data_IF_460051687167
#
_entry.id   IF_460051687167
#
_cell.length_a   1.000
_cell.length_b   1.000
_cell.length_c   1.000
_cell.angle_alpha   90.00
_cell.angle_beta   90.00
_cell.angle_gamma   90.00
#
_symmetry.space_group_name_H-M   'P 1'
#
loop_
_entity.id
_entity.type
_entity.pdbx_description
1 polymer ?
#
# COMPACT_ATOMS: atom_id res chain seq x y z
N UNK A 1 -7.94 -18.76 19.64
CA UNK A 1 -7.52 -19.18 18.51
C UNK A 1 -7.37 -18.16 17.32
N UNK A 2 -5.76 -17.73 16.85
CA UNK A 2 -5.68 -16.85 15.76
C UNK A 2 -5.90 -17.35 14.49
N UNK A 3 -6.98 -16.70 14.08
CA UNK A 3 -7.75 -16.64 13.08
C UNK A 3 -6.29 -16.20 11.50
N UNK A 4 -6.49 -17.34 11.40
CA UNK A 4 -5.33 -17.18 10.18
C UNK A 4 -5.37 -16.69 8.52
N UNK A 5 -4.40 -14.96 8.64
CA UNK A 5 -4.85 -14.41 7.92
C UNK A 5 -4.61 -14.68 6.32
N UNK A 6 -5.83 -15.47 5.39
CA UNK A 6 -4.99 -16.35 4.46
C UNK A 6 -4.15 -14.68 3.46
N UNK A 7 -4.06 -13.57 3.49
CA UNK A 7 -3.15 -12.88 2.43
C UNK A 7 -1.91 -13.07 3.18
N UNK A 8 -1.46 -12.70 4.54
CA UNK A 8 0.08 -12.78 5.04
C UNK A 8 0.86 -14.77 4.99
N UNK A 9 0.02 -15.44 5.27
CA UNK A 9 0.41 -16.71 4.60
C UNK A 9 0.50 -16.81 2.89
N UNK A 10 -0.10 -16.18 2.06
CA UNK A 10 0.26 -15.86 0.72
C UNK A 10 1.31 -15.33 0.63
N UNK A 11 1.42 -14.25 0.99
CA UNK A 11 2.62 -13.13 1.27
C UNK A 11 4.32 -13.80 1.60
N UNK A 12 3.91 -14.37 2.97
CA UNK A 12 5.01 -15.19 3.13
C UNK A 12 5.84 -16.32 2.46
N UNK A 13 5.04 -16.90 1.81
CA UNK A 13 5.14 -18.16 0.84
C UNK A 13 5.80 -17.66 -0.63
N UNK A 14 5.35 -16.12 -0.78
CA UNK A 14 6.04 -15.68 -1.80
C UNK A 14 7.61 -15.07 -1.40
N UNK A 15 7.14 -14.70 -0.29
CA UNK A 15 9.04 -14.29 0.66
C UNK A 15 10.00 -15.11 0.82
N UNK A 16 9.49 -16.73 0.73
CA UNK A 16 10.20 -17.63 1.09
C UNK A 16 10.93 -18.33 -0.07
N UNK A 17 9.95 -17.36 -1.09
CA UNK A 17 10.56 -18.42 -2.75
C UNK A 17 11.22 -17.18 -3.07
N UNK A 18 11.34 -16.30 -2.80
CA UNK A 18 12.41 -15.40 -3.34
C UNK A 18 11.99 -14.44 -3.92
N UNK A 19 10.62 -13.93 -3.61
CA UNK A 19 9.30 -13.06 -4.29
C UNK A 19 8.58 -13.19 -5.15
N UNK A 20 8.75 -14.36 -5.89
CA UNK A 20 7.89 -15.39 -6.94
C UNK A 20 7.28 -16.46 -6.78
N UNK A 21 6.59 -16.99 -7.27
CA UNK A 21 5.90 -18.20 -7.48
C UNK A 21 5.40 -18.13 -8.93
N UNK A 22 5.43 -19.13 -9.52
CA UNK A 22 5.38 -19.55 -10.72
C UNK A 22 4.42 -21.10 -11.27
N UNK A 23 3.40 -20.87 -10.75
CA UNK A 23 2.30 -21.73 -11.03
C UNK A 23 1.41 -21.74 -9.80
N UNK A 24 -0.20 -22.21 -10.21
CA UNK A 24 -0.98 -21.45 -9.23
C UNK A 24 -1.22 -22.85 -8.22
N UNK A 25 -1.08 -23.86 -8.86
CA UNK A 25 -1.25 -25.24 -7.90
C UNK A 25 -0.07 -25.42 -7.17
N UNK A 26 1.05 -24.89 -7.73
CA UNK A 26 2.34 -25.17 -6.74
C UNK A 26 2.40 -24.36 -5.76
N UNK A 27 2.13 -22.88 -5.71
CA UNK A 27 1.26 -22.01 -4.67
C UNK A 27 0.29 -22.39 -3.79
N UNK A 28 -0.56 -23.35 -4.53
CA UNK A 28 -1.83 -24.07 -3.28
C UNK A 28 -1.18 -25.04 -2.17
N UNK A 29 -0.14 -25.53 -2.67
CA UNK A 29 0.29 -26.61 -2.30
C UNK A 29 1.60 -26.39 -1.00
N UNK A 30 2.13 -24.64 -1.45
CA UNK A 30 2.90 -24.37 -0.45
C UNK A 30 2.69 -23.87 0.87
N UNK A 31 1.27 -24.08 1.52
CA UNK A 31 1.12 -24.26 2.74
C UNK A 31 1.03 -24.60 3.80
N UNK A 32 1.90 -24.26 5.06
CA UNK A 32 2.19 -24.93 5.83
C UNK A 32 1.55 -26.15 6.74
N UNK A 33 0.09 -25.54 6.33
CA UNK A 33 -0.99 -26.57 7.24
C UNK A 33 -1.98 -26.73 6.22
N UNK A 34 -1.60 -28.10 5.57
CA UNK A 34 -2.41 -28.38 4.79
C UNK A 34 -2.62 -27.49 2.88
N UNK A 35 -3.33 -27.62 2.11
CA UNK A 35 -3.21 -26.91 1.04
C UNK A 35 -4.61 -26.02 0.91
N UNK A 36 -4.18 -24.76 0.04
CA UNK A 36 -5.09 -23.70 0.26
C UNK A 36 -6.39 -24.68 -0.55
N UNK A 37 -7.32 -23.85 -0.27
CA UNK A 37 -8.85 -24.02 -1.27
C UNK A 37 -8.60 -23.32 -2.15
N UNK A 38 -8.60 -23.49 -3.48
CA UNK A 38 -8.93 -23.41 -5.13
C UNK A 38 -9.77 -22.12 -5.00
N UNK A 39 -10.65 -21.61 -4.62
CA UNK A 39 -11.56 -20.76 -4.82
C UNK A 39 -10.92 -19.77 -3.75
N UNK A 40 -10.96 -19.89 -2.73
CA UNK A 40 -10.64 -18.89 -1.78
C UNK A 40 -8.96 -18.32 -2.28
N UNK A 41 -8.18 -18.96 -2.65
CA UNK A 41 -6.85 -18.77 -3.32
C UNK A 41 -6.89 -17.74 -4.62
N UNK A 42 -7.62 -17.67 -5.33
CA UNK A 42 -8.37 -16.97 -6.27
C UNK A 42 -8.52 -15.66 -5.97
N UNK A 43 -9.85 -15.55 -4.76
CA UNK A 43 -10.15 -14.41 -4.24
C UNK A 43 -9.27 -14.01 -3.44
N UNK A 44 -8.47 -14.36 -2.81
CA UNK A 44 -7.56 -13.04 -2.23
C UNK A 44 -5.77 -12.90 -2.86
N UNK A 45 -5.75 -13.62 -4.10
CA UNK A 45 -4.64 -13.09 -5.00
C UNK A 45 -5.23 -12.29 -5.86
N UNK A 46 -6.51 -12.51 -6.25
CA UNK A 46 -7.40 -10.79 -7.15
C UNK A 46 -7.21 -9.68 -6.03
N UNK A 47 -7.46 -10.02 -4.57
CA UNK A 47 -7.34 -8.52 -3.82
C UNK A 47 -6.33 -8.54 -3.45
N UNK A 48 -5.68 -8.99 -3.02
CA UNK A 48 -3.73 -9.19 -2.81
C UNK A 48 -3.20 -8.47 -3.97
N UNK A 49 -3.71 -8.38 -5.50
CA UNK A 49 -3.09 -8.01 -6.82
C UNK A 49 -4.19 -6.60 -6.51
N UNK A 50 -5.40 -6.40 -6.55
CA UNK A 50 -5.71 -5.58 -6.57
C UNK A 50 -5.33 -4.15 -5.55
N UNK A 51 -5.02 -4.72 -4.09
CA UNK A 51 -4.49 -4.01 -3.21
C UNK A 51 -2.89 -3.43 -4.21
N UNK A 52 -2.67 -3.79 -4.83
CA UNK A 52 -1.09 -3.63 -5.26
C UNK A 52 -0.40 -4.60 -4.80
N UNK A 53 -0.08 -5.71 -3.71
CA UNK A 53 0.65 -5.98 -2.98
C UNK A 53 1.31 -7.04 -3.98
N UNK A 54 0.57 -7.71 -4.56
CA UNK A 54 1.31 -8.79 -5.70
C UNK A 54 0.96 -8.38 -7.20
N UNK A 55 1.81 -8.71 -8.13
CA UNK A 55 1.46 -8.61 -9.70
C UNK A 55 1.53 -10.17 -10.35
N UNK A 56 0.20 -10.30 -10.83
CA UNK A 56 0.31 -11.36 -11.99
C UNK A 56 0.46 -11.38 -13.27
N UNK A 57 1.34 -12.40 -13.95
CA UNK A 57 1.72 -12.07 -15.25
C UNK A 57 1.42 -13.74 -15.78
N UNK A 58 1.06 -14.23 -17.03
CA UNK A 58 0.80 -15.55 -17.45
C UNK A 58 2.45 -15.87 -18.40
N UNK A 59 2.91 -16.58 -17.93
CA UNK A 59 4.44 -17.10 -18.46
C UNK A 59 4.58 -18.24 -19.15
N UNK A 60 4.51 -18.38 -20.68
CA UNK A 60 4.53 -19.51 -20.94
C UNK A 60 3.33 -20.74 -20.80
N UNK A 61 2.26 -20.20 -20.44
CA UNK A 61 0.45 -20.97 -20.45
C UNK A 61 1.03 -20.89 -18.30
N UNK A 62 1.93 -20.58 -17.88
CA UNK A 62 1.63 -20.63 -16.41
C UNK A 62 1.20 -19.21 -15.74
N UNK A 63 0.79 -19.08 -14.25
CA UNK A 63 0.32 -18.15 -13.50
C UNK A 63 1.82 -18.16 -12.94
N UNK A 64 2.13 -16.47 -13.11
CA UNK A 64 3.18 -15.88 -12.23
C UNK A 64 2.52 -14.86 -11.02
N UNK A 65 2.72 -15.24 -10.00
CA UNK A 65 2.32 -14.41 -8.86
C UNK A 65 3.69 -14.12 -8.30
N UNK A 66 3.99 -12.32 -8.44
CA UNK A 66 5.32 -12.00 -7.99
C UNK A 66 4.79 -11.12 -7.17
N UNK A 67 5.35 -10.66 -5.68
CA UNK A 67 5.30 -9.71 -4.52
C UNK A 67 5.27 -8.59 -5.91
N UNK A 68 4.96 -7.49 -5.46
CA UNK A 68 5.20 -6.34 -6.83
C UNK A 68 6.51 -5.61 -6.45
N UNK A 69 7.65 -5.87 -6.93
CA UNK A 69 8.73 -4.93 -6.59
C UNK A 69 8.61 -3.82 -6.54
N UNK A 70 8.51 -3.01 -5.73
CA UNK A 70 8.50 -2.05 -5.21
C UNK A 70 9.59 -1.06 -5.09
N UNK A 71 10.28 -0.38 -6.43
CA UNK A 71 10.93 0.40 -6.25
C UNK A 71 10.69 1.99 -5.38
N UNK A 72 10.88 1.54 -4.42
CA UNK A 72 10.25 2.11 -3.31
C UNK A 72 10.92 3.37 -3.13
N UNK A 73 12.63 3.52 -3.67
CA UNK A 73 13.41 4.85 -3.54
C UNK A 73 12.65 5.75 -4.62
N UNK A 74 12.48 5.56 -5.20
CA UNK A 74 11.92 6.22 -6.33
C UNK A 74 10.35 6.62 -6.68
N UNK A 75 9.77 5.75 -6.31
CA UNK A 75 7.95 5.94 -5.86
C UNK A 75 8.19 6.79 -4.85
N UNK A 76 8.97 6.26 -4.01
CA UNK A 76 8.67 7.69 -2.55
C UNK A 76 8.89 9.08 -2.80
N UNK A 77 10.55 8.87 -4.16
CA UNK A 77 10.62 10.23 -4.04
C UNK A 77 9.76 11.38 -4.94
N UNK A 78 9.07 10.41 -5.97
CA UNK A 78 8.02 11.19 -6.92
C UNK A 78 7.03 11.39 -5.63
N UNK A 79 6.33 10.62 -4.88
CA UNK A 79 5.29 10.80 -4.21
C UNK A 79 5.36 11.82 -2.98
N UNK A 80 6.37 11.96 -2.64
CA UNK A 80 7.15 13.04 -1.91
C UNK A 80 6.74 14.45 -2.34
N UNK A 81 7.44 14.76 -3.84
CA UNK A 81 7.46 16.01 -4.18
C UNK A 81 6.05 15.87 -4.76
N UNK A 82 5.09 15.80 -5.09
CA UNK A 82 3.76 15.34 -5.34
C UNK A 82 2.97 15.60 -4.39
N UNK A 83 3.33 15.66 -3.27
CA UNK A 83 2.54 15.69 -2.01
C UNK A 83 2.88 17.49 -1.37
N UNK A 84 4.19 17.62 -1.49
CA UNK A 84 5.05 18.89 -1.07
C UNK A 84 4.20 19.56 -1.61
N UNK A 85 4.12 19.98 -3.51
CA UNK A 85 3.47 20.62 -4.48
C UNK A 85 2.20 21.12 -3.94
N UNK A 86 1.25 20.00 -3.50
CA UNK A 86 -0.68 20.22 -3.18
C UNK A 86 -0.38 21.02 -1.79
N UNK A 87 1.04 20.33 -1.42
CA UNK A 87 0.70 21.21 0.36
C UNK A 87 1.16 22.53 0.30
N UNK A 88 2.04 23.39 -0.35
CA UNK A 88 2.30 24.41 -0.70
C UNK A 88 0.76 25.53 -1.30
N UNK A 89 0.25 24.35 -2.31
CA UNK A 89 -0.98 25.32 -2.72
C UNK A 89 -1.84 25.17 -1.70
N UNK A 90 -2.14 24.28 -0.97
CA UNK A 90 -3.15 24.39 0.34
C UNK A 90 -2.64 25.93 1.48
N UNK A 91 -1.88 25.99 1.58
CA UNK A 91 -1.29 27.71 2.57
C UNK A 91 -1.09 28.77 1.74
N UNK A 92 -1.43 28.07 0.22
CA UNK A 92 -2.03 30.04 -0.38
C UNK A 92 -2.94 30.48 0.48
N UNK A 93 -2.73 31.90 1.01
CA UNK A 93 -3.63 32.56 1.68
C UNK A 93 -5.15 33.11 0.62
N UNK A 94 -4.61 32.94 -0.83
CA UNK A 94 -5.86 33.33 -1.55
C UNK A 94 -6.42 32.36 -1.73
N UNK A 95 -6.83 31.26 -1.45
CA UNK A 95 -7.77 29.99 -1.58
C UNK A 95 -9.16 30.16 -1.06
N UNK A 96 -9.80 30.10 -2.16
CA UNK A 96 -11.47 30.09 -1.54
C UNK A 96 -11.63 28.72 -1.05
N UNK A 97 -12.51 28.46 -0.16
CA UNK A 97 -12.84 27.28 0.33
C UNK A 97 -13.20 26.42 0.03
N UNK A 98 -13.52 25.95 -1.53
CA UNK A 98 -14.12 24.99 -2.59
C UNK A 98 -12.42 24.57 -2.73
N UNK A 99 -11.91 25.38 -3.63
CA UNK A 99 -10.12 25.17 -3.83
C UNK A 99 -9.74 24.21 -2.92
N UNK A 100 -9.95 24.86 -1.41
CA UNK A 100 -9.83 24.68 -0.34
C UNK A 100 -9.55 22.75 -0.46
N UNK A 101 -11.07 22.73 -0.06
CA UNK A 101 -11.72 21.19 0.09
C UNK A 101 -11.16 20.32 -0.99
N UNK A 102 -11.09 20.78 -2.43
CA UNK A 102 -10.60 19.98 -3.31
C UNK A 102 -9.09 19.67 -3.50
N UNK A 103 -8.33 20.64 -3.36
CA UNK A 103 -7.05 19.95 -2.73
C UNK A 103 -6.29 19.37 -1.26
N UNK A 104 -7.38 19.19 -0.07
CA UNK A 104 -6.84 18.94 0.60
C UNK A 104 -7.69 17.18 0.46
N UNK A 105 -8.68 16.95 -0.43
CA UNK A 105 -9.65 15.94 -0.73
C UNK A 105 -8.21 15.42 -2.00
N UNK A 106 -7.64 16.09 -2.94
CA UNK A 106 -6.14 15.44 -3.58
C UNK A 106 -5.31 14.94 -2.73
N UNK A 107 -4.76 15.94 -1.77
CA UNK A 107 -3.71 15.88 -0.42
C UNK A 107 -4.24 14.02 -0.07
N UNK A 108 -5.29 14.41 0.15
CA UNK A 108 -5.57 13.18 1.16
C UNK A 108 -5.28 11.51 0.35
N UNK A 109 -5.99 11.50 -0.58
CA UNK A 109 -5.91 10.77 -1.57
C UNK A 109 -4.53 10.11 -2.18
N UNK A 110 -3.97 11.19 -2.18
CA UNK A 110 -2.13 10.80 -2.77
C UNK A 110 -1.65 10.65 -1.08
N UNK A 111 -1.94 11.28 -0.27
CA UNK A 111 -1.34 10.47 1.23
C UNK A 111 -1.34 8.95 1.74
N UNK A 112 -2.85 8.99 1.45
CA UNK A 112 -3.34 7.39 1.75
C UNK A 112 -2.87 6.26 0.41
N UNK A 113 -3.07 6.54 -0.82
CA UNK A 113 -1.81 6.13 -1.69
C UNK A 113 -0.45 5.79 -1.02
N UNK A 114 0.47 6.54 -0.56
CA UNK A 114 1.63 6.50 -0.19
C UNK A 114 2.02 5.88 0.84
N UNK A 115 0.97 6.06 2.00
CA UNK A 115 0.84 5.93 2.82
C UNK A 115 0.95 4.08 2.92
N UNK A 116 -0.35 3.22 2.39
CA UNK A 116 -0.61 2.09 1.81
C UNK A 116 1.10 1.35 1.30
N UNK A 117 1.43 2.18 -0.29
CA UNK A 117 2.88 2.20 -0.42
C UNK A 117 3.71 1.65 0.10
N UNK A 118 4.10 2.43 1.40
CA UNK A 118 5.10 2.60 2.22
C UNK A 118 4.62 0.94 3.12
N UNK A 119 3.31 0.64 3.48
CA UNK A 119 2.97 -0.39 4.11
C UNK A 119 3.37 -1.89 3.14
N UNK A 120 2.81 -1.48 2.10
CA UNK A 120 3.44 -2.52 1.22
C UNK A 120 5.21 -2.66 0.93
N UNK A 121 5.84 -1.98 1.02
CA UNK A 121 7.35 -1.69 0.95
C UNK A 121 7.77 -2.75 2.20
N UNK A 122 7.33 -2.38 3.33
CA UNK A 122 7.58 -2.57 4.66
C UNK A 122 7.49 -4.38 4.88
N UNK A 123 6.28 -4.95 3.66
CA UNK A 123 6.22 -6.52 4.33
C UNK A 123 7.71 -7.03 3.74
N UNK A 124 8.54 -6.61 2.83
CA UNK A 124 9.49 -7.18 2.40
C UNK A 124 11.04 -7.02 2.75
N UNK A 125 10.83 -5.91 4.13
CA UNK A 125 12.06 -5.58 4.94
C UNK A 125 11.96 -6.33 6.11
N UNK A 126 11.24 -7.17 6.56
CA UNK A 126 10.89 -8.00 7.92
C UNK A 126 11.35 -8.78 7.48
N UNK A 127 11.44 -9.48 6.01
CA UNK A 127 11.81 -10.96 5.44
C UNK A 127 13.39 -10.81 5.07
N UNK A 128 14.07 -9.29 5.29
CA UNK A 128 15.63 -9.39 4.52
C UNK A 128 16.70 -8.87 5.58
N UNK A 129 17.42 -9.39 6.20
CA UNK A 129 17.73 -9.41 7.42
C UNK A 129 18.95 -8.49 7.19
N UNK A 130 18.84 -7.22 6.47
CA UNK A 130 19.81 -6.17 5.64
C UNK A 130 19.25 -4.89 5.86
N UNK A 131 18.22 -4.69 6.83
CA UNK A 131 18.23 -3.33 6.21
C UNK A 131 17.47 -3.04 8.09
N UNK A 132 17.89 -2.93 9.25
CA UNK A 132 17.18 -2.05 10.02
C UNK A 132 17.15 -0.55 9.89
N UNK A 133 17.66 -0.25 8.97
CA UNK A 133 18.25 1.39 8.71
C UNK A 133 17.02 1.61 7.94
N UNK A 134 16.98 1.11 6.55
CA UNK A 134 15.70 1.48 5.99
C UNK A 134 14.25 0.98 6.11
N UNK A 135 14.22 0.24 7.09
CA UNK A 135 12.91 -0.14 7.97
C UNK A 135 12.31 0.90 8.69
N UNK A 136 13.78 1.36 9.25
CA UNK A 136 13.12 2.52 10.14
C UNK A 136 13.35 3.94 9.61
N UNK A 137 13.72 4.12 8.26
CA UNK A 137 13.62 5.02 7.41
C UNK A 137 12.21 4.78 7.15
N UNK A 138 11.41 3.75 6.53
CA UNK A 138 10.22 3.47 6.02
C UNK A 138 9.33 3.63 7.31
N UNK A 139 9.59 3.61 8.53
CA UNK A 139 8.58 3.92 9.17
C UNK A 139 8.81 5.43 9.71
N UNK A 140 9.39 5.71 9.89
CA UNK A 140 9.61 7.60 10.28
C UNK A 140 8.85 7.76 8.65
N UNK A 141 9.01 7.30 7.59
CA UNK A 141 7.89 7.88 6.93
C UNK A 141 6.59 7.83 7.02
N UNK A 142 6.25 6.75 7.22
CA UNK A 142 4.58 6.77 7.18
C UNK A 142 4.11 6.98 8.22
N UNK A 143 4.58 7.30 9.16
CA UNK A 143 4.22 8.18 10.58
C UNK A 143 3.82 9.49 9.89
N UNK A 144 5.51 10.06 9.35
CA UNK A 144 5.20 11.47 9.06
C UNK A 144 4.26 11.84 7.72
N UNK A 145 3.86 10.81 7.57
CA UNK A 145 2.62 11.12 6.48
C UNK A 145 1.58 11.05 7.25
N UNK A 146 1.37 9.86 7.95
CA UNK A 146 -0.12 10.05 8.57
C UNK A 146 0.02 11.09 9.81
N UNK A 147 0.78 11.85 10.23
CA UNK A 147 0.87 12.89 10.96
C UNK A 147 0.27 14.21 9.94
N UNK A 148 0.86 14.25 8.94
CA UNK A 148 0.58 15.48 8.11
C UNK A 148 -1.28 15.26 7.75
N UNK A 149 -1.58 13.91 7.05
CA UNK A 149 -2.88 13.88 7.01
C UNK A 149 -3.82 14.17 8.04
N UNK A 150 -3.19 13.81 9.49
CA UNK A 150 -4.05 14.60 10.74
C UNK A 150 -3.87 15.85 10.70
N UNK A 151 -2.70 16.58 10.22
CA UNK A 151 -2.84 17.93 10.50
C UNK A 151 -3.65 18.22 9.30
N UNK A 152 -3.87 18.37 8.05
CA UNK A 152 -4.64 18.41 7.19
C UNK A 152 -6.04 18.38 7.43
N UNK A 153 -6.64 17.16 7.92
CA UNK A 153 -8.05 16.96 8.15
C UNK A 153 -8.44 18.43 9.42
N UNK A 154 -7.15 18.40 10.75
CA UNK A 154 -7.56 19.13 11.96
C UNK A 154 -8.16 20.32 11.45
N UNK A 155 -7.44 20.68 10.43
CA UNK A 155 -6.97 22.37 10.01
C UNK A 155 -8.57 22.74 9.40
N UNK A 156 -9.42 21.56 9.18
CA UNK A 156 -10.87 21.70 8.62
C UNK A 156 -11.74 22.01 9.28
N UNK A 157 -12.88 22.58 9.01
CA UNK A 157 -14.34 22.53 9.67
C UNK A 157 -14.93 21.01 9.94
N UNK A 158 -15.66 20.56 10.69
CA UNK A 158 -16.16 19.17 10.82
C UNK A 158 -16.80 18.79 9.78
N UNK A 159 -17.91 19.29 9.11
CA UNK A 159 -18.43 19.02 7.59
C UNK A 159 -17.54 19.02 6.78
N UNK A 160 -16.13 19.52 6.56
CA UNK A 160 -15.51 19.76 5.37
C UNK A 160 -14.62 18.15 5.33
N UNK A 161 -14.55 17.82 6.80
CA UNK A 161 -13.59 16.87 7.16
C UNK A 161 -14.58 15.39 6.45
N UNK A 162 -15.61 15.27 7.13
CA UNK A 162 -16.63 14.77 6.45
C UNK A 162 -16.05 14.54 5.07
N UNK A 163 -16.78 15.72 4.36
CA UNK A 163 -16.56 15.60 2.63
C UNK A 163 -14.96 14.73 2.12
N UNK A 164 -14.13 15.61 2.88
CA UNK A 164 -12.74 14.87 2.12
C UNK A 164 -12.78 13.91 2.82
N UNK A 165 -13.04 13.02 3.59
CA UNK A 165 -13.12 11.40 3.99
C UNK A 165 -13.79 11.13 3.27
N UNK A 166 -15.28 11.36 2.90
CA UNK A 166 -15.55 10.41 1.93
C UNK A 166 -15.44 10.07 0.54
N UNK A 167 -14.71 11.26 0.19
CA UNK A 167 -13.85 11.42 -0.97
C UNK A 167 -12.89 10.25 -1.33
N UNK A 168 -12.23 9.49 0.30
CA UNK A 168 -11.45 8.28 0.00
C UNK A 168 -12.52 7.13 -0.29
N UNK A 169 -13.58 6.84 0.04
CA UNK A 169 -14.38 5.69 0.05
C UNK A 169 -14.60 5.68 -1.69
N UNK A 170 -14.44 6.42 -2.83
CA UNK A 170 -14.69 6.03 -3.89
C UNK A 170 -13.17 5.65 -4.66
#
# INVERSE_FOLDING_TARGET
>A
MVRSNYEDEIIEILKEQGGCVTGFNKLKKMRKTGEFNSNYLRDYLDKLQNDGKITYEKVKNRDRYCIKNFDFDNEFKKFTKDLEKIQIKLFQKDLKNEERLILSSQYMNLAMKKYKSIVIGQLYDKSITKSKTKFQQKENAKKKIWDSMKMCLNSLKKEDRIKVLDSLLI
#
